data_IF_134114018923
#
_entry.id   IF_134114018923
#
_cell.length_a   1.000
_cell.length_b   1.000
_cell.length_c   1.000
_cell.angle_alpha   90.00
_cell.angle_beta   90.00
_cell.angle_gamma   90.00
#
_symmetry.space_group_name_H-M   'P 1'
#
loop_
_entity.id
_entity.type
_entity.pdbx_description
1 polymer ?
#
# COMPACT_ATOMS: atom_id res chain seq x y z
N UNK A 1 -20.62 -56.23 24.71
CA UNK A 1 -21.64 -55.19 25.38
C UNK A 1 -21.16 -53.64 25.95
N UNK A 2 -19.73 -54.39 26.54
CA UNK A 2 -19.34 -53.18 27.34
C UNK A 2 -17.90 -52.07 26.31
N UNK A 3 -17.98 -52.33 25.08
CA UNK A 3 -17.14 -51.47 24.12
C UNK A 3 -17.98 -50.79 23.36
N UNK A 4 -20.03 -50.95 23.11
CA UNK A 4 -20.70 -49.78 23.08
C UNK A 4 -21.07 -48.94 23.57
N UNK A 5 -20.87 -49.15 25.04
CA UNK A 5 -21.67 -48.12 26.22
C UNK A 5 -20.01 -46.97 25.99
N UNK A 6 -18.84 -47.24 26.01
CA UNK A 6 -17.54 -46.35 26.37
C UNK A 6 -17.69 -45.51 24.82
N UNK A 7 -18.52 -46.26 23.86
CA UNK A 7 -18.01 -45.62 22.58
C UNK A 7 -19.09 -44.47 22.16
N UNK A 8 -20.53 -44.94 22.93
CA UNK A 8 -21.44 -44.20 23.25
C UNK A 8 -21.14 -42.67 24.66
N UNK A 9 -20.42 -42.76 25.23
CA UNK A 9 -19.90 -42.50 26.21
C UNK A 9 -19.24 -41.23 25.73
N UNK A 10 -18.37 -41.68 24.83
CA UNK A 10 -17.32 -40.70 24.16
C UNK A 10 -17.70 -40.34 22.99
N UNK A 11 -18.66 -40.55 22.03
CA UNK A 11 -19.70 -39.74 21.16
C UNK A 11 -20.65 -38.42 21.65
N UNK A 12 -21.24 -38.95 23.10
CA UNK A 12 -22.01 -37.65 23.48
C UNK A 12 -21.28 -36.84 24.01
N UNK A 13 -19.92 -37.05 24.85
CA UNK A 13 -19.06 -36.10 24.73
C UNK A 13 -18.57 -35.19 24.07
N UNK A 14 -17.92 -35.66 22.48
CA UNK A 14 -17.91 -35.21 21.42
C UNK A 14 -18.86 -33.90 20.91
N UNK A 15 -20.19 -34.69 21.23
CA UNK A 15 -20.96 -34.06 20.55
C UNK A 15 -21.43 -32.39 21.80
N UNK A 16 -21.04 -32.76 22.85
CA UNK A 16 -20.66 -31.84 23.51
C UNK A 16 -20.15 -30.89 23.42
N UNK A 17 -19.05 -30.59 23.00
CA UNK A 17 -17.50 -30.48 22.97
C UNK A 17 -18.23 -29.39 21.46
N UNK A 18 -18.94 -30.41 20.50
CA UNK A 18 -19.22 -29.53 19.24
C UNK A 18 -20.15 -28.77 19.06
N UNK A 19 -21.32 -28.73 20.02
CA UNK A 19 -22.31 -27.96 20.44
C UNK A 19 -21.51 -26.51 20.75
N UNK A 20 -21.03 -26.28 22.35
CA UNK A 20 -19.82 -25.84 22.54
C UNK A 20 -19.37 -24.76 21.37
N UNK A 21 -18.91 -25.32 20.58
CA UNK A 21 -18.29 -24.62 19.86
C UNK A 21 -19.05 -23.99 18.54
N UNK A 22 -20.28 -24.62 18.22
CA UNK A 22 -21.32 -23.89 17.55
C UNK A 22 -21.88 -22.89 17.87
N UNK A 23 -21.91 -22.98 19.44
CA UNK A 23 -22.47 -21.47 20.54
C UNK A 23 -21.27 -20.30 19.91
N UNK A 24 -20.10 -21.09 20.73
CA UNK A 24 -18.94 -19.35 20.19
C UNK A 24 -18.55 -18.99 18.61
N UNK A 25 -19.14 -20.19 17.87
CA UNK A 25 -18.84 -19.17 16.34
C UNK A 25 -20.40 -18.65 15.99
N UNK A 26 -21.20 -19.05 16.68
CA UNK A 26 -22.62 -18.00 16.59
C UNK A 26 -22.14 -16.74 16.95
N UNK A 27 -21.60 -16.41 18.72
CA UNK A 27 -21.72 -15.39 18.93
C UNK A 27 -20.41 -14.55 18.19
N UNK A 28 -19.28 -15.08 18.00
CA UNK A 28 -18.60 -14.59 16.92
C UNK A 28 -19.04 -13.89 15.82
N UNK A 29 -20.23 -14.53 15.00
CA UNK A 29 -20.62 -13.67 13.66
C UNK A 29 -21.19 -12.55 14.12
N UNK A 30 -22.48 -12.96 15.08
CA UNK A 30 -22.91 -12.02 15.58
C UNK A 30 -22.27 -10.23 16.20
N UNK A 31 -21.23 -10.83 16.74
CA UNK A 31 -19.87 -10.07 17.05
C UNK A 31 -19.13 -8.92 15.83
N UNK A 32 -19.52 -9.94 15.04
CA UNK A 32 -18.74 -9.66 13.20
C UNK A 32 -19.77 -8.70 12.61
N UNK A 33 -21.06 -9.15 12.78
CA UNK A 33 -22.24 -8.26 12.17
C UNK A 33 -22.11 -7.13 12.78
N UNK A 34 -22.31 -6.71 14.27
CA UNK A 34 -21.96 -5.70 15.10
C UNK A 34 -21.34 -5.01 14.54
N UNK A 35 -19.74 -5.34 14.55
CA UNK A 35 -18.42 -4.65 14.30
C UNK A 35 -19.07 -3.71 12.72
N UNK A 36 -19.54 -4.73 11.66
CA UNK A 36 -19.96 -4.48 10.56
C UNK A 36 -20.73 -2.87 10.17
N UNK A 37 -21.72 -3.26 11.45
CA UNK A 37 -22.86 -2.19 10.94
C UNK A 37 -22.19 -0.45 11.96
N UNK A 38 -21.56 -0.96 13.01
CA UNK A 38 -20.86 0.02 13.74
C UNK A 38 -19.71 0.43 12.23
N UNK A 39 -19.20 0.03 11.71
CA UNK A 39 -17.99 0.35 10.82
C UNK A 39 -18.76 1.28 9.20
N UNK A 40 -20.03 0.79 8.88
CA UNK A 40 -21.20 1.77 8.26
C UNK A 40 -21.45 3.07 8.80
N UNK A 41 -21.98 3.34 10.11
CA UNK A 41 -22.46 4.47 10.99
C UNK A 41 -21.23 5.18 10.59
N UNK A 42 -20.09 4.76 11.30
CA UNK A 42 -18.79 5.63 10.87
C UNK A 42 -18.38 6.01 9.76
N UNK A 43 -18.26 5.45 8.80
CA UNK A 43 -18.30 5.87 7.45
C UNK A 43 -19.00 6.53 7.10
N UNK A 44 -20.09 6.69 7.25
CA UNK A 44 -21.16 7.76 7.04
C UNK A 44 -21.35 8.89 7.61
N UNK A 45 -20.84 8.50 9.15
CA UNK A 45 -20.67 10.08 9.42
C UNK A 45 -19.13 11.14 9.42
N UNK A 46 -18.17 10.30 8.99
CA UNK A 46 -17.09 10.74 8.38
C UNK A 46 -17.37 11.28 7.12
N UNK A 47 -17.99 10.56 5.96
CA UNK A 47 -18.98 11.55 5.08
C UNK A 47 -19.67 12.62 5.28
N UNK A 48 -20.27 12.42 6.37
CA UNK A 48 -21.20 13.52 6.52
C UNK A 48 -20.18 14.97 7.01
N UNK A 49 -19.11 15.03 7.72
CA UNK A 49 -18.58 15.62 8.59
C UNK A 49 -17.25 16.61 7.22
N UNK A 50 -17.68 15.74 5.93
CA UNK A 50 -16.39 16.09 5.18
C UNK A 50 -17.61 16.98 4.21
N UNK A 51 -18.54 16.78 4.13
CA UNK A 51 -19.68 17.75 3.63
C UNK A 51 -19.96 19.17 3.84
N UNK A 52 -20.14 19.30 5.20
CA UNK A 52 -20.00 20.05 6.08
C UNK A 52 -19.16 21.33 6.12
N UNK A 53 -18.15 20.93 5.47
CA UNK A 53 -16.74 22.03 5.15
C UNK A 53 -16.53 22.42 3.46
N UNK A 54 -17.30 21.92 2.92
CA UNK A 54 -17.09 22.42 1.38
C UNK A 54 -18.21 23.21 0.60
N UNK A 55 -18.62 24.46 1.04
CA UNK A 55 -18.94 25.60 0.50
C UNK A 55 -18.28 26.69 -0.20
N UNK A 56 -17.12 25.98 -0.69
CA UNK A 56 -16.13 26.97 -1.77
C UNK A 56 -14.97 26.13 -1.82
N UNK A 57 -14.38 25.14 -3.11
CA UNK A 57 -14.38 25.30 -4.30
C UNK A 57 -14.13 23.85 -4.90
N UNK A 58 -14.42 23.73 -5.79
CA UNK A 58 -14.00 22.92 -7.33
C UNK A 58 -13.13 21.72 -6.64
N UNK A 59 -14.10 20.26 -7.21
CA UNK A 59 -13.60 19.32 -7.42
C UNK A 59 -12.44 18.55 -6.51
N UNK A 60 -12.79 18.19 -5.42
CA UNK A 60 -12.04 17.08 -4.66
C UNK A 60 -13.45 16.06 -4.23
N UNK A 61 -12.96 15.31 -4.48
CA UNK A 61 -13.02 13.58 -4.47
C UNK A 61 -12.42 12.66 -4.32
N UNK A 62 -11.28 13.29 -5.02
CA UNK A 62 -10.10 12.43 -4.97
C UNK A 62 -8.68 12.71 -3.54
N UNK A 63 -9.22 13.39 -2.80
CA UNK A 63 -8.34 13.82 -1.37
C UNK A 63 -7.85 12.87 -0.86
N UNK A 64 -8.40 10.96 -0.34
CA UNK A 64 -8.51 10.34 0.47
C UNK A 64 -7.48 9.23 -0.02
N UNK A 65 -6.01 8.90 1.00
CA UNK A 65 -5.09 7.93 0.32
C UNK A 65 -5.88 7.08 -0.24
N UNK A 66 -6.91 6.32 0.63
CA UNK A 66 -8.36 5.34 0.18
C UNK A 66 -8.67 5.57 -1.81
N UNK A 67 -8.80 6.41 -2.08
CA UNK A 67 -9.29 6.60 -3.22
C UNK A 67 -7.93 6.10 -4.09
N UNK A 68 -6.78 5.99 -4.01
CA UNK A 68 -5.81 5.96 -5.00
C UNK A 68 -5.14 4.94 -4.87
N UNK A 69 -5.23 3.82 -3.65
CA UNK A 69 -4.89 2.25 -3.19
C UNK A 69 -5.79 1.28 -4.19
N UNK A 70 -5.68 1.56 -5.33
CA UNK A 70 -6.11 0.58 -6.74
C UNK A 70 -5.35 0.29 -7.61
N UNK A 71 -5.38 -0.82 -8.21
CA UNK A 71 -4.16 -1.15 -9.50
C UNK A 71 -5.02 -1.24 -10.65
N UNK A 72 -6.04 -0.58 -11.03
CA UNK A 72 -6.68 -0.70 -12.01
C UNK A 72 -6.55 0.60 -13.43
N UNK A 73 -5.89 1.24 -13.03
CA UNK A 73 -4.81 2.34 -13.70
C UNK A 73 -4.36 1.76 -15.07
N UNK A 74 -4.36 2.25 -16.17
CA UNK A 74 -3.67 2.22 -17.60
C UNK A 74 -2.40 1.42 -17.20
N UNK A 75 -1.50 2.61 -16.24
CA UNK A 75 -0.12 1.72 -15.62
C UNK A 75 0.33 0.78 -15.30
N UNK A 76 -1.20 0.44 -14.19
CA UNK A 76 -0.99 -0.84 -13.19
C UNK A 76 -0.12 -1.80 -13.37
N UNK A 77 -0.15 -1.96 -14.57
CA UNK A 77 0.24 -3.65 -15.24
C UNK A 77 2.27 -3.33 -15.71
N UNK A 78 2.36 -2.24 -15.79
CA UNK A 78 3.88 -1.94 -16.29
C UNK A 78 4.61 -1.51 -14.86
N UNK A 79 3.57 -0.69 -13.77
CA UNK A 79 3.99 -0.61 -12.07
C UNK A 79 4.79 -1.70 -11.64
N UNK A 80 3.33 -3.00 -11.73
CA UNK A 80 3.64 -4.27 -10.83
C UNK A 80 4.57 -4.73 -11.56
N UNK A 81 5.11 -5.10 -12.98
CA UNK A 81 6.45 -5.54 -13.77
C UNK A 81 7.29 -4.95 -13.17
N UNK A 82 7.59 -3.98 -12.86
CA UNK A 82 8.72 -2.67 -12.73
C UNK A 82 8.93 -2.80 -11.12
N UNK A 83 8.33 -3.40 -10.13
CA UNK A 83 8.42 -3.28 -8.79
C UNK A 83 8.98 -4.82 -8.70
N UNK A 84 8.53 -6.03 -9.46
CA UNK A 84 8.55 -7.24 -9.61
C UNK A 84 9.97 -7.57 -9.61
N UNK A 85 10.09 -6.92 -11.31
CA UNK A 85 11.22 -7.66 -12.10
C UNK A 85 12.26 -6.56 -12.24
N UNK A 86 12.66 -5.58 -11.84
CA UNK A 86 13.62 -4.72 -11.98
C UNK A 86 14.09 -4.59 -10.44
N UNK A 87 12.96 -3.90 -9.43
CA UNK A 87 12.84 -3.54 -8.21
C UNK A 87 13.11 -5.11 -7.16
N UNK A 88 12.87 -6.47 -7.48
CA UNK A 88 12.53 -7.23 -6.79
C UNK A 88 12.04 -7.38 -5.76
N UNK A 89 10.99 -6.73 -5.82
CA UNK A 89 10.12 -6.34 -4.25
C UNK A 89 8.64 -7.12 -5.18
N UNK A 90 8.01 -7.70 -3.77
CA UNK A 90 7.19 -8.41 -3.84
C UNK A 90 5.95 -8.03 -3.87
N UNK A 91 5.59 -6.52 -2.87
CA UNK A 91 4.37 -5.86 -2.41
C UNK A 91 4.72 -4.52 -2.17
N UNK A 92 3.91 -3.58 -2.20
CA UNK A 92 4.16 -2.28 -1.93
C UNK A 92 3.82 -2.27 -0.21
N UNK A 93 4.73 -1.20 0.43
CA UNK A 93 4.24 -0.50 1.65
C UNK A 93 3.39 0.38 1.81
N UNK A 94 2.65 1.20 3.32
CA UNK A 94 1.91 1.54 3.09
C UNK A 94 1.50 2.58 2.67
N UNK A 95 1.31 3.35 1.96
CA UNK A 95 1.18 4.84 0.96
C UNK A 95 1.26 4.55 0.26
N UNK A 96 2.36 3.82 -0.44
CA UNK A 96 3.65 3.65 -1.67
C UNK A 96 2.87 3.76 -2.96
N UNK A 97 1.60 2.80 -3.20
CA UNK A 97 1.20 2.79 -4.08
C UNK A 97 0.26 4.02 -4.85
N UNK A 98 -0.79 3.92 -3.71
CA UNK A 98 -1.42 5.38 -3.80
C UNK A 98 -0.48 6.98 -3.97
N UNK A 99 1.56 6.61 -3.48
CA UNK A 99 1.78 8.15 -4.07
C UNK A 99 2.22 7.76 -5.23
N UNK A 100 2.74 6.51 -5.90
CA UNK A 100 2.70 6.32 -7.26
C UNK A 100 1.49 6.25 -8.35
N UNK A 101 0.54 6.49 -8.42
CA UNK A 101 -0.49 6.50 -9.03
C UNK A 101 -0.88 7.70 -9.05
N UNK A 102 -1.40 8.67 -7.58
CA UNK A 102 -0.68 10.16 -7.71
C UNK A 102 0.39 10.63 -9.17
N UNK A 103 1.34 10.38 -8.59
CA UNK A 103 2.26 11.11 -9.71
C UNK A 103 2.42 10.57 -10.68
N UNK A 104 1.66 8.81 -11.12
CA UNK A 104 2.29 8.65 -12.23
C UNK A 104 0.07 9.34 -13.32
N UNK A 105 -0.37 9.91 -12.56
CA UNK A 105 -1.62 10.81 -12.94
C UNK A 105 -1.19 12.34 -13.11
N UNK A 106 0.29 12.48 -12.81
CA UNK A 106 0.54 13.53 -12.93
C UNK A 106 0.61 14.91 -11.92
N UNK A 107 -0.25 14.66 -10.91
CA UNK A 107 -0.87 15.33 -9.88
C UNK A 107 0.81 15.58 -8.67
N UNK A 108 0.64 16.97 -7.71
CA UNK A 108 1.06 16.95 -6.86
C UNK A 108 1.15 16.17 -6.22
N UNK A 109 2.08 15.55 -4.85
CA UNK A 109 2.07 14.81 -3.79
C UNK A 109 2.78 15.42 -3.00
N UNK A 110 3.04 15.08 -1.41
CA UNK A 110 3.75 15.16 -0.40
C UNK A 110 3.44 14.02 0.08
N UNK A 111 4.36 13.41 0.06
CA UNK A 111 4.47 12.09 0.87
C UNK A 111 5.39 11.89 2.24
N UNK A 112 4.85 12.24 3.21
CA UNK A 112 5.54 12.23 4.79
C UNK A 112 5.28 10.39 4.88
N UNK A 113 6.71 10.16 5.45
CA UNK A 113 6.84 8.69 5.59
C UNK A 113 8.20 8.85 6.50
N UNK A 114 8.62 7.24 7.55
CA UNK A 114 9.31 7.50 8.36
C UNK A 114 10.79 7.13 7.39
N UNK A 115 12.06 7.44 8.15
CA UNK A 115 13.09 7.01 7.64
C UNK A 115 13.27 5.31 7.70
N UNK A 116 13.80 5.02 5.93
CA UNK A 116 13.72 3.71 5.83
C UNK A 116 12.10 3.25 5.24
N UNK A 117 11.27 3.91 5.48
CA UNK A 117 9.90 3.45 5.07
C UNK A 117 9.74 3.16 3.42
N UNK A 118 11.01 3.08 2.73
CA UNK A 118 10.48 3.38 1.34
C UNK A 118 10.49 4.63 0.20
N UNK A 119 10.34 5.70 0.75
CA UNK A 119 10.35 7.11 0.19
C UNK A 119 10.99 7.29 -1.43
N UNK A 120 12.22 6.48 -1.37
CA UNK A 120 12.35 6.63 -2.79
C UNK A 120 11.88 5.58 -4.20
N UNK A 121 11.24 4.52 -3.50
CA UNK A 121 10.39 3.59 -4.38
C UNK A 121 9.68 5.00 -5.24
N UNK A 122 8.93 5.35 -4.47
CA UNK A 122 7.74 6.26 -4.99
C UNK A 122 7.57 7.23 -6.44
N UNK A 123 9.15 7.68 -6.63
CA UNK A 123 9.36 8.55 -7.92
C UNK A 123 10.07 7.26 -8.69
N UNK A 124 11.27 6.45 -8.17
CA UNK A 124 11.97 5.87 -8.90
C UNK A 124 11.58 4.95 -9.48
N UNK A 125 10.10 4.23 -9.19
CA UNK A 125 9.29 3.35 -9.90
C UNK A 125 8.79 4.20 -10.95
N UNK A 126 8.08 5.01 -11.14
CA UNK A 126 7.08 6.37 -11.94
C UNK A 126 8.48 6.44 -12.87
N UNK A 127 9.81 6.58 -12.45
CA UNK A 127 11.10 7.18 -13.85
C UNK A 127 10.92 6.08 -14.39
N UNK A 128 11.08 4.95 -14.40
CA UNK A 128 11.10 3.79 -15.29
C UNK A 128 9.98 3.52 -15.82
N UNK A 129 8.67 4.08 -15.55
CA UNK A 129 7.36 4.38 -15.97
C UNK A 129 6.75 4.75 -17.37
N UNK A 130 7.81 5.93 -16.59
CA UNK A 130 7.70 7.35 -17.76
C UNK A 130 8.79 7.83 -19.19
N UNK A 131 8.39 7.89 -19.76
CA UNK A 131 9.55 8.25 -21.17
C UNK A 131 10.34 9.55 -20.49
N UNK A 132 12.16 9.33 -20.93
CA UNK A 132 12.95 10.68 -20.46
C UNK A 132 13.65 10.09 -18.67
N UNK A 133 13.32 11.28 -18.23
CA UNK A 133 14.37 10.81 -17.21
C UNK A 133 13.40 11.80 -15.88
N UNK A 134 13.37 11.71 -14.39
CA UNK A 134 13.18 11.89 -13.06
C UNK A 134 14.23 13.30 -12.64
N UNK A 135 14.25 14.27 -12.89
CA UNK A 135 15.08 15.43 -11.90
C UNK A 135 15.08 14.92 -10.41
N UNK A 136 16.00 14.36 -9.46
CA UNK A 136 15.64 14.67 -8.03
C UNK A 136 16.79 15.50 -7.35
N UNK A 137 15.96 16.32 -6.84
CA UNK A 137 16.96 17.29 -5.95
C UNK A 137 17.49 16.55 -4.49
N UNK A 138 18.60 16.65 -4.43
CA UNK A 138 19.07 16.01 -2.82
C UNK A 138 19.92 16.77 -1.98
N UNK A 139 19.97 17.20 -0.74
CA UNK A 139 21.00 18.31 -0.21
C UNK A 139 22.17 17.49 -0.16
N UNK A 140 22.44 16.31 -0.21
CA UNK A 140 23.64 15.73 0.60
C UNK A 140 24.05 14.89 -0.47
N UNK A 141 25.43 14.72 -0.79
CA UNK A 141 26.26 13.88 -1.59
C UNK A 141 26.17 12.52 -1.59
N UNK A 142 26.70 12.12 -0.62
CA UNK A 142 26.48 10.71 0.44
C UNK A 142 24.91 10.27 -0.12
N UNK A 143 24.25 11.17 0.32
CA UNK A 143 22.78 10.52 0.33
C UNK A 143 22.23 10.67 -1.20
N UNK A 144 23.05 11.38 -2.45
CA UNK A 144 23.05 10.74 -3.87
C UNK A 144 23.61 9.64 -4.11
N UNK A 145 24.85 9.11 -3.26
CA UNK A 145 25.63 7.88 -4.07
C UNK A 145 25.30 7.15 -3.44
N UNK A 146 24.80 6.37 -2.03
CA UNK A 146 23.81 5.48 -1.62
C UNK A 146 22.87 5.27 -2.61
N UNK A 147 21.86 6.31 -2.72
CA UNK A 147 20.82 5.76 -4.01
C UNK A 147 21.15 5.59 -5.21
N UNK A 148 22.62 5.97 -5.92
CA UNK A 148 23.14 5.34 -7.43
C UNK A 148 23.82 4.49 -7.13
N UNK A 149 24.66 3.50 -6.14
CA UNK A 149 25.04 2.68 -5.67
C UNK A 149 24.31 0.95 -6.02
N UNK A 150 22.39 1.84 -5.06
CA UNK A 150 21.56 0.95 -5.08
C UNK A 150 20.98 0.95 -6.45
N UNK A 151 20.36 1.84 -7.69
CA UNK A 151 19.88 1.56 -8.85
C UNK A 151 21.35 1.54 -9.70
N UNK A 152 22.72 1.18 -9.70
CA UNK A 152 23.83 0.31 -10.40
C UNK A 152 23.44 -1.07 -10.07
N UNK A 153 23.29 -1.63 -8.90
CA UNK A 153 22.77 -2.57 -8.61
C UNK A 153 21.93 -3.42 -8.97
N UNK A 154 20.86 -2.56 -9.13
CA UNK A 154 19.80 -3.12 -10.17
C UNK A 154 19.80 -3.19 -11.52
N UNK A 155 20.91 -2.60 -11.93
CA UNK A 155 21.39 -2.43 -13.26
C UNK A 155 20.35 -1.06 -14.07
N UNK A 156 19.84 -0.34 -13.40
CA UNK A 156 19.32 1.00 -13.88
C UNK A 156 19.92 2.24 -14.20
N UNK A 157 19.98 2.69 -15.13
CA UNK A 157 20.97 3.92 -15.48
C UNK A 157 20.65 5.05 -15.02
N UNK A 158 21.28 5.43 -13.73
CA UNK A 158 21.17 7.17 -13.50
C UNK A 158 22.29 7.44 -12.80
N UNK A 159 22.59 9.24 -12.93
CA UNK A 159 23.36 9.74 -12.80
C UNK A 159 23.54 10.94 -11.68
N UNK A 160 24.82 11.64 -11.26
CA UNK A 160 24.31 12.82 -10.63
C UNK A 160 25.40 14.02 -11.07
N UNK A 161 25.24 15.40 -10.66
CA UNK A 161 26.20 16.83 -10.78
C UNK A 161 26.17 16.85 -9.38
N UNK A 162 27.45 17.26 -9.51
CA UNK A 162 27.62 17.43 -8.27
C UNK A 162 29.14 18.88 -8.11
N UNK A 163 29.51 20.08 -7.60
CA UNK A 163 30.09 20.72 -8.18
C UNK A 163 31.95 20.13 -8.78
N UNK A 164 32.17 18.83 -8.06
CA UNK A 164 33.30 18.89 -8.88
C UNK A 164 33.56 17.79 -10.33
N UNK A 165 31.83 17.60 -10.67
CA UNK A 165 31.78 16.78 -12.21
C UNK A 165 32.85 17.45 -13.14
N UNK A 166 33.53 16.29 -14.08
CA UNK A 166 34.27 17.33 -14.80
C UNK A 166 33.50 17.84 -15.69
N UNK A 167 33.89 18.60 -17.03
CA UNK A 167 33.05 18.98 -18.19
C UNK A 167 33.17 18.30 -19.01
N UNK A 168 32.32 17.47 -19.56
CA UNK A 168 32.20 16.29 -20.55
C UNK A 168 32.30 17.81 -21.76
N UNK A 169 32.82 17.96 -22.46
CA UNK A 169 33.16 18.04 -23.62
C UNK A 169 32.27 16.78 -24.66
N UNK A 170 30.99 17.86 -24.86
CA UNK A 170 29.83 16.97 -26.27
C UNK A 170 30.72 17.49 -27.65
#
# INVERSE_FOLDING_TARGET
MESISALTEELDSVTNELHAVEIQIQELTERQQELLQKKSVLTKKIQQCLEDSDAGASNECDSSPAAWNKEDFPWSGKVKDVLQNVFKLQKFRPLQLETINVTMAGKEVFLVMPTGGGKSLCYQLPALCSEGFTLVICPLISLMEDQLMVLKQLGISATMLNASSSKVRF
#
